data_IF_675949345973
#
_entry.id   IF_675949345973
#
_cell.length_a   1.000
_cell.length_b   1.000
_cell.length_c   1.000
_cell.angle_alpha   90.00
_cell.angle_beta   90.00
_cell.angle_gamma   90.00
#
_symmetry.space_group_name_H-M   'P 1'
#
loop_
_entity.id
_entity.type
_entity.pdbx_description
1 polymer ?
#
# COMPACT_ATOMS: atom_id res chain seq x y z
N UNK A 1 6.27 3.94 8.01
CA UNK A 1 6.57 4.73 7.18
C UNK A 1 5.29 5.35 6.42
N UNK A 2 4.68 6.45 6.30
CA UNK A 2 3.87 6.68 5.75
C UNK A 2 3.85 7.17 4.70
N UNK A 3 3.17 6.77 3.40
CA UNK A 3 2.90 6.87 1.92
C UNK A 3 1.79 7.47 1.47
N UNK A 4 1.66 8.22 -0.04
CA UNK A 4 0.45 8.49 -0.08
C UNK A 4 0.11 7.31 -1.43
N UNK A 5 -1.37 6.88 -1.01
CA UNK A 5 -1.95 5.59 -1.83
C UNK A 5 -3.12 5.92 -2.23
N UNK A 6 -3.15 5.54 -3.72
CA UNK A 6 -4.25 6.60 -4.28
C UNK A 6 -5.22 4.70 -4.44
N UNK A 7 -6.10 4.96 -3.92
CA UNK A 7 -7.08 3.69 -4.00
C UNK A 7 -8.04 3.90 -5.15
N UNK A 8 -9.11 2.88 -5.49
CA UNK A 8 -10.72 2.83 -6.15
C UNK A 8 -11.49 2.42 -5.51
N UNK A 9 -12.21 2.70 -5.12
CA UNK A 9 -13.94 2.68 -4.38
C UNK A 9 -14.37 1.56 -5.01
N UNK A 10 -14.63 0.20 -4.37
CA UNK A 10 -15.53 -0.57 -4.82
C UNK A 10 -16.90 -0.18 -5.33
N UNK A 11 -17.72 0.83 -4.42
CA UNK A 11 -18.88 1.15 -4.55
C UNK A 11 -19.11 2.32 -5.53
N UNK A 12 -18.34 3.39 -5.59
CA UNK A 12 -18.67 4.66 -6.41
C UNK A 12 -17.48 4.58 -7.40
N UNK A 13 -16.75 3.84 -7.46
CA UNK A 13 -15.93 3.83 -8.31
C UNK A 13 -14.75 5.35 -8.62
N UNK A 14 -15.15 6.34 -7.52
CA UNK A 14 -14.40 6.83 -7.51
C UNK A 14 -12.77 6.54 -7.15
N UNK A 15 -11.73 7.27 -7.58
CA UNK A 15 -9.96 7.36 -7.29
C UNK A 15 -10.07 8.28 -6.42
N UNK A 16 -9.36 8.24 -5.34
CA UNK A 16 -8.76 9.13 -4.34
C UNK A 16 -7.70 8.94 -3.58
N UNK A 17 -6.82 9.38 -2.82
CA UNK A 17 -6.02 9.33 -2.52
C UNK A 17 -5.90 9.36 -0.80
N UNK A 18 -5.07 8.66 -0.04
CA UNK A 18 -4.65 8.84 1.25
C UNK A 18 -3.67 8.84 2.03
N UNK A 19 -2.86 9.04 2.66
CA UNK A 19 -2.02 8.98 3.30
C UNK A 19 -2.10 7.89 4.39
N UNK A 20 -1.39 6.54 4.07
CA UNK A 20 -1.58 5.66 4.93
C UNK A 20 -0.17 5.62 5.45
N UNK A 21 -0.06 4.69 6.38
CA UNK A 21 1.00 4.13 7.15
C UNK A 21 1.04 2.66 6.73
N UNK A 22 2.17 1.83 5.48
CA UNK A 22 1.93 0.50 5.34
C UNK A 22 3.15 -0.41 5.83
N UNK A 23 3.58 0.36 7.18
CA UNK A 23 4.83 -0.66 7.82
C UNK A 23 4.24 -1.47 8.46
N UNK A 24 4.79 -3.02 8.24
CA UNK A 24 4.07 -4.49 8.73
C UNK A 24 2.43 -4.45 8.99
N UNK A 25 1.69 -3.80 8.25
CA UNK A 25 0.49 -3.72 7.99
C UNK A 25 -0.41 -4.68 6.54
N UNK A 26 -0.96 -5.51 7.15
CA UNK A 26 -1.14 -6.36 5.90
C UNK A 26 -2.85 -5.93 5.18
N UNK A 27 -3.36 -5.57 5.81
CA UNK A 27 -4.94 -5.43 5.62
C UNK A 27 -4.82 -3.85 5.58
N UNK A 28 -5.11 -2.73 5.26
CA UNK A 28 -5.77 -1.46 5.09
C UNK A 28 -7.13 -1.01 5.01
N UNK A 29 -7.47 -0.57 6.74
CA UNK A 29 -8.89 -0.02 6.11
C UNK A 29 -9.03 1.42 5.91
N UNK A 30 -9.91 1.40 5.22
CA UNK A 30 -9.87 3.11 4.02
C UNK A 30 -11.97 3.23 4.15
N UNK A 31 -11.83 4.46 4.37
CA UNK A 31 -12.94 5.10 4.05
C UNK A 31 -13.16 5.70 2.77
N UNK A 32 -14.08 5.57 1.96
CA UNK A 32 -14.12 6.40 0.61
C UNK A 32 -14.72 8.27 0.92
N UNK A 33 -14.11 8.90 0.57
CA UNK A 33 -14.54 10.23 0.53
C UNK A 33 -15.33 11.03 -0.55
N UNK A 34 -15.96 9.94 -0.73
CA UNK A 34 -17.38 10.01 -1.68
C UNK A 34 -18.68 10.12 -1.17
N UNK A 35 -18.68 8.50 -1.35
CA UNK A 35 -19.83 7.76 -0.36
C UNK A 35 -19.63 7.42 0.89
N UNK A 36 -18.54 7.61 1.38
CA UNK A 36 -18.78 7.22 3.13
C UNK A 36 -18.24 5.32 3.07
N UNK A 37 -18.20 5.21 2.06
CA UNK A 37 -18.63 3.27 2.22
C UNK A 37 -17.53 3.02 2.91
N UNK A 38 -17.23 2.36 3.91
CA UNK A 38 -15.95 1.41 3.91
C UNK A 38 -15.70 0.56 3.58
N UNK A 39 -14.59 0.29 3.49
CA UNK A 39 -13.82 -0.93 2.75
C UNK A 39 -12.03 -1.36 3.26
N UNK A 40 -11.70 -2.78 2.69
CA UNK A 40 -10.54 -2.73 3.17
C UNK A 40 -9.58 -2.65 1.84
N UNK A 41 -8.53 -3.03 1.61
CA UNK A 41 -7.34 -3.16 0.93
C UNK A 41 -6.06 -4.43 1.57
N UNK A 42 -6.52 -5.40 0.69
CA UNK A 42 -5.70 -6.19 1.00
C UNK A 42 -3.79 -5.98 0.58
N UNK A 43 -3.08 -6.05 1.41
CA UNK A 43 -1.34 -5.23 0.81
C UNK A 43 -0.88 -6.30 0.43
N UNK A 44 -1.24 -7.83 1.40
CA UNK A 44 -0.27 -8.84 1.50
C UNK A 44 0.31 -9.15 0.14
N UNK A 45 -0.31 -9.45 -0.93
CA UNK A 45 0.16 -9.48 -2.83
C UNK A 45 1.15 -8.41 -2.90
N UNK A 46 1.17 -7.16 -2.34
CA UNK A 46 2.81 -6.15 -2.65
C UNK A 46 3.51 -6.29 -1.52
N UNK A 47 3.60 -6.75 -0.59
CA UNK A 47 4.26 -7.62 0.02
C UNK A 47 5.60 -8.41 -0.59
N UNK A 48 5.92 -7.64 -1.47
CA UNK A 48 7.61 -8.36 -2.54
C UNK A 48 8.24 -8.38 -1.40
N UNK A 49 7.72 -10.14 -0.96
CA UNK A 49 9.20 -10.92 -0.17
C UNK A 49 10.48 -10.03 -0.29
N UNK A 50 11.16 -9.49 0.78
CA UNK A 50 12.16 -8.45 0.40
C UNK A 50 13.26 -9.12 -0.33
N UNK A 51 13.53 -8.24 -1.48
CA UNK A 51 14.43 -9.20 -2.61
C UNK A 51 15.83 -8.26 -2.22
N UNK A 52 16.19 -9.26 -1.23
CA UNK A 52 17.42 -8.81 -0.82
C UNK A 52 18.81 -8.73 -2.28
N UNK A 53 18.22 -6.98 -2.65
CA UNK A 53 19.32 -6.63 -4.35
C UNK A 53 20.75 -7.00 -3.65
N UNK A 54 21.15 -7.88 -3.40
CA UNK A 54 22.80 -8.04 -3.93
C UNK A 54 23.19 -7.27 -4.89
N UNK A 55 23.42 -6.19 -4.77
CA UNK A 55 23.55 -4.92 -5.64
C UNK A 55 25.57 -5.33 -5.52
N UNK A 56 26.29 -6.49 -6.44
CA UNK A 56 27.36 -6.42 -6.48
C UNK A 56 28.05 -5.36 -6.78
N UNK A 57 28.92 -4.31 -5.90
CA UNK A 57 29.84 -3.79 -6.52
C UNK A 57 29.60 -2.00 -5.46
N UNK A 58 30.83 -1.66 -4.81
CA UNK A 58 31.43 -0.59 -4.69
C UNK A 58 30.67 0.22 -3.52
N UNK A 59 31.29 0.16 -2.23
CA UNK A 59 31.53 1.20 -0.80
C UNK A 59 30.49 2.14 -0.41
N UNK A 60 30.12 1.92 0.91
CA UNK A 60 29.07 2.81 1.50
C UNK A 60 27.92 2.76 2.27
N UNK A 61 28.07 2.32 3.61
CA UNK A 61 27.05 1.95 4.06
C UNK A 61 26.08 3.59 4.45
N UNK A 62 25.09 3.03 4.48
CA UNK A 62 23.61 3.35 5.38
C UNK A 62 22.58 2.92 5.10
N UNK A 63 21.81 2.15 6.20
CA UNK A 63 21.25 1.23 5.82
C UNK A 63 19.65 1.90 5.92
N UNK A 64 18.89 2.08 4.65
CA UNK A 64 17.62 2.13 4.36
C UNK A 64 17.46 0.75 4.08
N UNK A 65 17.09 -0.28 5.24
CA UNK A 65 16.12 -1.10 4.80
C UNK A 65 14.77 -0.56 4.14
N UNK A 66 14.22 -0.24 3.10
CA UNK A 66 13.20 0.51 3.30
C UNK A 66 12.73 -0.97 2.55
N UNK A 67 11.34 -1.82 3.09
CA UNK A 67 10.85 -2.55 2.34
C UNK A 67 10.38 -2.32 1.28
N UNK A 68 10.88 -2.43 0.00
CA UNK A 68 10.36 -1.61 -1.08
C UNK A 68 8.75 -2.43 -1.55
N UNK A 69 7.65 -1.99 -1.20
CA UNK A 69 6.23 -2.35 -1.91
C UNK A 69 6.04 -1.72 -2.87
N UNK A 70 5.95 -2.77 -4.10
CA UNK A 70 5.53 -2.62 -5.31
C UNK A 70 4.21 -2.69 -5.68
N UNK A 71 3.50 -1.35 -5.48
CA UNK A 71 2.55 -1.26 -5.10
C UNK A 71 1.90 -0.33 -6.54
N UNK A 72 0.74 -0.85 -7.28
CA UNK A 72 0.40 -0.06 -8.32
C UNK A 72 -0.44 1.31 -8.49
N UNK A 73 -0.44 1.50 -9.56
CA UNK A 73 -0.74 3.23 -9.28
C UNK A 73 -1.96 3.45 -8.78
N UNK A 74 -2.90 2.44 -8.72
CA UNK A 74 -4.29 2.17 -8.51
C UNK A 74 -4.35 0.84 -7.65
N UNK A 75 -4.81 0.74 -6.44
CA UNK A 75 -5.26 -0.21 -5.08
C UNK A 75 -6.75 -0.03 -5.65
N UNK A 76 -7.59 -1.07 -5.69
CA UNK A 76 -8.66 -1.87 -5.84
C UNK A 76 -9.04 -2.03 -4.45
N UNK A 77 -10.07 -1.08 -3.90
CA UNK A 77 -10.64 -1.60 -2.49
C UNK A 77 -11.28 -2.94 -2.72
N UNK A 78 -12.19 -3.03 -1.66
CA UNK A 78 -13.03 -4.28 -1.54
C UNK A 78 -14.17 -4.33 -0.10
N UNK A 79 -15.18 -4.50 -0.30
CA UNK A 79 -16.32 -4.28 0.54
C UNK A 79 -15.54 -5.10 2.20
N UNK A 80 -15.69 -4.59 3.10
CA UNK A 80 -15.25 -4.92 4.59
C UNK A 80 -16.08 -6.01 4.92
N UNK A 81 -15.61 -7.13 4.74
CA UNK A 81 -16.19 -8.44 4.86
C UNK A 81 -16.00 -8.24 7.02
N UNK A 82 -17.59 -8.23 7.22
CA UNK A 82 -17.46 -8.63 8.38
C UNK A 82 -17.53 -9.52 9.53
#
# INVERSE_FOLDING_TARGET
MSQRLTFKCYNCQETYTLLRDTEGVSVLLVKCPYCHAEAEVDLQPYLSKAHTIYKGGGDGDDQALGQTLELPDVLPTRPRQS
#
